data_IF_892926265046
#
_entry.id   IF_892926265046
#
_cell.length_a   1.000
_cell.length_b   1.000
_cell.length_c   1.000
_cell.angle_alpha   90.00
_cell.angle_beta   90.00
_cell.angle_gamma   90.00
#
_symmetry.space_group_name_H-M   'P 1'
#
loop_
_entity.id
_entity.type
_entity.pdbx_description
1 polymer ?
#
# COMPACT_ATOMS: atom_id res chain seq x y z
N UNK A 1 -13.59 -6.09 15.79
CA UNK A 1 -13.54 -5.82 14.16
C UNK A 1 -14.21 -7.07 13.15
N UNK A 2 -13.62 -8.30 13.68
CA UNK A 2 -13.63 -9.59 12.93
C UNK A 2 -15.47 -9.81 12.88
N UNK A 3 -16.52 -9.57 13.57
CA UNK A 3 -18.00 -9.32 13.80
C UNK A 3 -18.35 -7.83 12.86
N UNK A 4 -17.65 -6.97 12.93
CA UNK A 4 -18.30 -5.64 11.54
C UNK A 4 -18.16 -6.31 10.77
N UNK A 5 -16.29 -6.90 10.00
CA UNK A 5 -16.33 -7.67 9.13
C UNK A 5 -17.12 -8.54 8.36
N UNK A 6 -18.28 -9.34 9.75
CA UNK A 6 -18.62 -10.39 9.18
C UNK A 6 -20.25 -10.03 9.10
N UNK A 7 -20.31 -8.85 9.38
CA UNK A 7 -21.74 -8.07 9.03
C UNK A 7 -21.75 -8.04 8.14
N UNK A 8 -20.49 -6.68 7.66
CA UNK A 8 -20.52 -5.94 6.11
C UNK A 8 -20.29 -6.81 4.87
N UNK A 9 -19.38 -8.07 5.64
CA UNK A 9 -18.77 -9.19 4.43
C UNK A 9 -20.03 -9.28 3.87
N UNK A 10 -21.22 -10.39 4.23
CA UNK A 10 -21.85 -10.67 4.10
C UNK A 10 -22.96 -9.76 2.73
N UNK A 11 -23.22 -9.10 2.65
CA UNK A 11 -24.00 -7.97 1.38
C UNK A 11 -22.40 -7.75 0.58
N UNK A 12 -21.51 -7.45 0.79
CA UNK A 12 -20.31 -6.77 0.49
C UNK A 12 -20.09 -7.72 -0.81
N UNK A 13 -19.75 -9.24 -0.39
CA UNK A 13 -18.94 -10.38 -1.13
C UNK A 13 -20.37 -11.01 -2.02
N UNK A 14 -21.44 -10.60 -2.69
CA UNK A 14 -22.56 -11.38 -2.83
C UNK A 14 -21.79 -11.33 -4.63
N UNK A 15 -21.27 -9.88 -4.82
CA UNK A 15 -20.69 -9.95 -6.19
C UNK A 15 -19.35 -10.04 -6.38
N UNK A 16 -18.24 -10.59 -6.71
CA UNK A 16 -16.90 -10.41 -6.69
C UNK A 16 -16.39 -9.30 -8.04
N UNK A 17 -15.22 -8.65 -7.75
CA UNK A 17 -14.47 -7.99 -8.93
C UNK A 17 -14.50 -6.86 -8.31
N UNK A 18 -14.93 -6.03 -9.55
CA UNK A 18 -15.05 -4.80 -9.37
C UNK A 18 -16.16 -4.28 -8.65
N UNK A 19 -17.42 -4.57 -7.96
CA UNK A 19 -18.36 -4.17 -7.58
C UNK A 19 -18.36 -4.67 -6.28
N UNK A 20 -17.30 -5.77 -5.88
CA UNK A 20 -16.67 -6.08 -4.50
C UNK A 20 -16.07 -4.72 -3.93
N UNK A 21 -14.88 -4.48 -4.99
CA UNK A 21 -14.45 -3.57 -5.02
C UNK A 21 -14.78 -1.86 -4.27
N UNK A 22 -15.63 -1.48 -5.28
CA UNK A 22 -16.46 -0.33 -4.93
C UNK A 22 -17.54 -0.18 -3.67
N UNK A 23 -18.05 -1.59 -3.50
CA UNK A 23 -18.98 -1.53 -2.24
C UNK A 23 -18.12 -1.41 -1.01
N UNK A 24 -16.68 -1.89 -0.84
CA UNK A 24 -15.83 -1.61 0.52
C UNK A 24 -15.43 -0.62 0.23
N UNK A 25 -15.11 0.22 -0.79
CA UNK A 25 -14.69 1.12 -0.80
C UNK A 25 -16.03 2.42 -0.43
N UNK A 26 -16.70 2.41 -0.51
CA UNK A 26 -18.12 2.66 -0.13
C UNK A 26 -18.36 2.94 1.01
N UNK A 27 -18.18 1.67 1.30
CA UNK A 27 -18.24 1.27 3.09
C UNK A 27 -17.46 2.12 4.18
N UNK A 28 -16.05 1.94 3.00
CA UNK A 28 -14.80 2.90 4.03
C UNK A 28 -15.13 4.58 4.21
N UNK A 29 -15.35 4.67 3.31
CA UNK A 29 -15.44 6.70 3.07
C UNK A 29 -17.20 6.97 4.12
N UNK A 30 -17.98 5.95 3.82
CA UNK A 30 -19.22 5.87 4.85
C UNK A 30 -19.02 6.06 6.38
N UNK A 31 -17.61 5.24 6.86
CA UNK A 31 -17.28 4.89 7.99
C UNK A 31 -16.53 5.96 8.49
N UNK A 32 -15.29 6.74 7.33
CA UNK A 32 -14.09 7.56 7.57
C UNK A 32 -15.52 9.28 7.81
N UNK A 33 -16.91 9.02 6.82
CA UNK A 33 -17.98 10.15 7.12
C UNK A 33 -18.34 10.63 8.49
N UNK A 34 -19.07 9.43 8.50
CA UNK A 34 -19.68 8.71 10.04
C UNK A 34 -18.51 9.64 11.33
N UNK A 35 -17.20 8.91 11.01
CA UNK A 35 -16.10 9.37 12.61
C UNK A 35 -16.54 10.57 12.97
N UNK A 36 -16.53 11.36 11.49
CA UNK A 36 -16.65 13.34 11.82
C UNK A 36 -17.96 13.82 12.32
N UNK A 37 -18.78 13.04 11.61
CA UNK A 37 -20.19 13.38 12.62
C UNK A 37 -20.72 12.95 13.39
N UNK A 38 -20.49 12.00 14.26
CA UNK A 38 -20.65 11.12 15.09
C UNK A 38 -20.24 11.06 16.71
N UNK A 39 -19.85 12.29 17.15
CA UNK A 39 -18.97 12.76 18.18
C UNK A 39 -19.26 11.51 19.18
N UNK A 40 -20.22 11.00 19.72
CA UNK A 40 -20.26 10.20 21.06
C UNK A 40 -19.26 8.70 20.57
N UNK A 41 -19.92 8.30 19.55
CA UNK A 41 -18.52 6.99 18.96
C UNK A 41 -17.51 6.93 18.42
N UNK A 42 -17.55 8.14 18.31
CA UNK A 42 -15.70 8.51 16.85
C UNK A 42 -15.03 9.79 17.76
N UNK A 43 -15.41 10.26 18.83
CA UNK A 43 -15.09 11.32 19.30
C UNK A 43 -15.05 12.99 18.63
N UNK A 44 -15.34 12.45 17.62
CA UNK A 44 -15.91 13.73 16.42
C UNK A 44 -14.48 13.86 15.52
N UNK A 45 -14.40 15.58 15.27
CA UNK A 45 -13.04 15.83 14.39
C UNK A 45 -11.77 15.68 15.39
N UNK A 46 -12.07 15.50 16.82
CA UNK A 46 -10.73 15.30 18.34
C UNK A 46 -10.32 14.27 17.95
N UNK A 47 -11.04 13.34 17.40
CA UNK A 47 -10.52 11.48 18.16
C UNK A 47 -10.88 11.34 19.37
N UNK A 48 -10.72 9.77 19.25
CA UNK A 48 -10.57 8.94 21.13
C UNK A 48 -9.35 9.14 20.79
N UNK A 49 -9.26 9.44 22.26
CA UNK A 49 -7.79 9.48 22.84
C UNK A 49 -7.88 8.56 23.91
N UNK A 50 -6.62 7.86 23.75
CA UNK A 50 -5.98 5.88 24.51
C UNK A 50 -5.13 6.09 25.94
N UNK A 51 -5.74 6.35 26.42
CA UNK A 51 -4.41 6.00 27.81
C UNK A 51 -4.22 4.50 28.29
N UNK A 52 -2.79 4.54 27.45
CA UNK A 52 -1.89 3.78 27.62
C UNK A 52 -1.46 2.47 28.79
N UNK A 53 -1.27 3.86 29.79
CA UNK A 53 -1.17 3.44 31.56
C UNK A 53 -2.28 2.89 32.13
N UNK A 54 -3.32 3.30 31.84
CA UNK A 54 -4.50 2.73 32.12
C UNK A 54 -5.23 1.85 31.95
N UNK A 55 -3.98 0.71 31.62
CA UNK A 55 -4.35 -0.37 30.90
C UNK A 55 -5.08 -1.48 32.21
N UNK A 56 -5.64 -2.62 31.57
CA UNK A 56 -6.64 -3.48 32.54
C UNK A 56 -5.41 -3.75 33.44
N UNK A 57 -6.34 -4.15 34.45
CA UNK A 57 -5.81 -4.88 35.75
C UNK A 57 -5.45 -5.77 35.78
N UNK A 58 -5.94 -7.07 34.66
CA UNK A 58 -5.31 -8.41 34.30
C UNK A 58 -4.02 -8.66 34.02
N UNK A 59 -3.13 -7.58 33.11
CA UNK A 59 -2.06 -7.76 32.97
C UNK A 59 -1.49 -7.49 34.49
N UNK A 60 -1.62 -6.51 35.02
CA UNK A 60 -0.58 -6.31 36.05
C UNK A 60 -0.74 -7.02 37.36
N UNK A 61 -1.85 -8.29 36.74
CA UNK A 61 -1.91 -9.25 38.30
C UNK A 61 -1.40 -10.59 37.58
N UNK A 62 -0.78 -10.49 36.73
CA UNK A 62 -0.35 -11.75 35.85
C UNK A 62 1.66 -11.25 35.50
N UNK A 63 1.51 -10.16 35.36
CA UNK A 63 2.93 -9.47 35.17
C UNK A 63 3.36 -8.33 35.56
N UNK A 64 3.39 -8.50 37.11
CA UNK A 64 3.95 -6.87 37.31
C UNK A 64 4.46 -5.78 37.15
N UNK A 65 5.67 -6.42 36.22
CA UNK A 65 6.93 -5.65 35.48
C UNK A 65 6.54 -5.37 33.96
N UNK A 66 5.54 -5.50 33.79
CA UNK A 66 5.02 -5.21 32.47
C UNK A 66 3.88 -4.53 32.37
N UNK A 67 4.55 -2.84 31.96
CA UNK A 67 3.88 -1.47 32.28
C UNK A 67 3.42 -1.25 30.63
N UNK A 68 2.39 -1.24 29.92
CA UNK A 68 2.04 -0.66 28.78
C UNK A 68 2.62 0.95 28.48
N UNK A 69 3.18 1.47 29.75
CA UNK A 69 3.65 3.42 29.76
C UNK A 69 5.04 3.30 28.94
N UNK A 70 5.88 2.23 28.98
CA UNK A 70 7.37 2.30 28.25
C UNK A 70 6.93 1.72 26.73
N UNK A 71 7.24 2.52 25.46
CA UNK A 71 7.80 2.75 24.31
C UNK A 71 7.98 1.21 23.88
N UNK A 72 9.10 1.04 25.00
CA UNK A 72 9.39 -0.69 24.51
C UNK A 72 8.30 -1.87 24.89
N UNK A 73 7.56 -1.65 25.44
CA UNK A 73 7.21 -2.57 25.59
C UNK A 73 5.72 -2.51 24.75
N UNK A 74 5.19 -1.82 24.16
CA UNK A 74 4.25 -1.86 22.95
C UNK A 74 5.06 -2.08 21.80
N UNK A 75 6.37 -1.56 21.50
CA UNK A 75 7.35 -2.59 20.61
C UNK A 75 7.14 -3.51 20.43
N UNK A 76 7.22 -4.19 21.44
CA UNK A 76 7.78 -5.87 21.70
C UNK A 76 6.21 -6.58 21.24
N UNK A 77 4.93 -5.91 21.98
CA UNK A 77 3.66 -6.68 22.46
C UNK A 77 3.43 -6.12 20.37
N UNK A 78 4.13 -5.11 19.98
CA UNK A 78 3.25 -5.17 18.19
C UNK A 78 4.40 -6.09 17.46
N UNK A 79 5.81 -6.21 17.67
CA UNK A 79 6.85 -7.16 16.90
C UNK A 79 5.84 -8.79 17.66
N UNK A 80 5.62 -9.26 18.30
CA UNK A 80 5.12 -10.21 18.59
C UNK A 80 3.98 -10.57 17.90
N UNK A 81 3.20 -9.89 17.90
CA UNK A 81 1.58 -9.68 17.24
C UNK A 81 2.29 -9.68 15.95
N UNK A 82 2.51 -9.13 15.41
CA UNK A 82 3.46 -9.14 13.54
C UNK A 82 3.90 -10.53 13.36
N UNK A 83 4.88 -11.10 13.89
CA UNK A 83 5.84 -12.06 13.70
C UNK A 83 4.30 -13.09 14.05
N UNK A 84 3.46 -13.38 14.83
CA UNK A 84 2.30 -14.28 15.19
C UNK A 84 1.42 -14.24 14.22
N UNK A 85 0.83 -12.75 13.21
CA UNK A 85 0.01 -12.76 12.26
C UNK A 85 0.63 -13.20 11.13
N UNK A 86 2.35 -12.73 10.71
CA UNK A 86 2.73 -13.81 9.89
C UNK A 86 2.68 -15.08 9.59
N UNK A 87 3.25 -15.59 10.89
CA UNK A 87 3.29 -17.08 10.72
C UNK A 87 1.66 -17.91 10.72
N UNK A 88 0.43 -17.33 11.34
CA UNK A 88 -0.90 -17.66 10.91
C UNK A 88 -1.21 -17.43 9.45
N UNK A 89 -0.98 -16.14 8.56
CA UNK A 89 -1.46 -16.62 7.55
C UNK A 89 -0.58 -16.90 6.56
N UNK A 90 1.14 -17.34 6.62
CA UNK A 90 1.60 -18.23 6.80
C UNK A 90 1.05 -20.14 6.55
N UNK A 91 0.79 -19.90 8.10
CA UNK A 91 0.01 -21.32 8.12
C UNK A 91 -1.58 -21.86 7.38
N UNK A 92 -2.10 -20.67 7.62
CA UNK A 92 -3.61 -20.48 6.47
C UNK A 92 -3.00 -20.99 4.77
N UNK A 93 -1.80 -19.97 4.34
CA UNK A 93 -1.00 -20.52 3.00
C UNK A 93 -0.94 -21.99 2.74
N UNK A 94 -0.97 -22.52 4.17
CA UNK A 94 -1.11 -24.54 3.45
C UNK A 94 -2.25 -25.36 3.93
N UNK A 95 -3.22 -24.26 4.16
CA UNK A 95 -4.52 -25.14 4.09
C UNK A 95 -5.36 -25.28 3.05
N UNK A 96 -6.15 -26.24 2.57
CA UNK A 96 -6.90 -26.22 1.72
C UNK A 96 -7.88 -24.86 1.38
N UNK A 97 -8.34 -23.74 2.04
CA UNK A 97 -8.87 -22.80 2.64
C UNK A 97 -8.25 -21.87 1.49
N UNK A 98 -7.16 -21.35 1.41
CA UNK A 98 -6.46 -20.44 0.47
C UNK A 98 -6.48 -20.90 -0.92
N UNK A 99 -6.23 -22.74 -1.18
CA UNK A 99 -6.28 -22.92 -2.49
C UNK A 99 -7.69 -23.00 -3.11
N UNK A 100 -8.87 -22.90 -2.54
CA UNK A 100 -9.84 -23.01 -2.66
C UNK A 100 -10.22 -21.00 -2.86
N UNK A 101 -9.80 -20.37 -2.01
CA UNK A 101 -9.82 -18.62 -2.40
C UNK A 101 -8.74 -18.35 -3.27
N UNK A 102 -7.73 -18.74 -3.66
CA UNK A 102 -7.29 -18.91 -5.06
C UNK A 102 -7.88 -19.37 -6.54
N UNK A 103 -8.18 -20.45 -6.34
CA UNK A 103 -9.25 -21.03 -7.31
C UNK A 103 -10.82 -19.84 -7.34
N UNK A 104 -11.62 -19.73 -6.41
CA UNK A 104 -12.16 -18.76 -6.50
C UNK A 104 -11.92 -16.86 -7.23
N UNK A 105 -11.14 -16.70 -6.89
CA UNK A 105 -9.83 -15.95 -7.83
C UNK A 105 -10.01 -15.74 -9.69
N UNK A 106 -9.12 -17.01 -9.44
CA UNK A 106 -8.89 -17.23 -10.70
C UNK A 106 -10.42 -17.44 -11.33
N UNK A 107 -11.43 -18.49 -11.45
CA UNK A 107 -12.70 -18.38 -12.05
C UNK A 107 -13.66 -18.95 -11.19
N UNK A 108 -14.31 -18.18 -10.35
CA UNK A 108 -15.18 -18.32 -9.68
C UNK A 108 -16.56 -19.35 -10.17
N UNK A 109 -16.82 -18.78 -11.63
CA UNK A 109 -17.75 -19.74 -11.89
C UNK A 109 -17.20 -21.35 -12.22
N UNK A 110 -16.29 -21.84 -12.35
CA UNK A 110 -15.66 -22.97 -12.49
C UNK A 110 -15.50 -23.22 -11.16
N UNK A 111 -15.45 -22.53 -10.07
CA UNK A 111 -15.62 -23.51 -8.48
C UNK A 111 -16.80 -23.20 -8.44
N UNK A 112 -18.05 -22.97 -8.99
CA UNK A 112 -19.56 -23.08 -8.81
C UNK A 112 -19.47 -24.34 -9.03
N UNK A 113 -19.19 -24.67 -10.34
CA UNK A 113 -19.66 -26.31 -10.96
C UNK A 113 -19.15 -27.06 -10.37
N UNK A 114 -18.07 -26.90 -9.68
CA UNK A 114 -17.56 -27.94 -8.92
C UNK A 114 -18.54 -28.34 -7.39
N UNK A 115 -19.18 -27.01 -7.22
CA UNK A 115 -20.45 -27.38 -5.64
C UNK A 115 -20.09 -26.38 -4.74
N UNK A 116 -18.98 -25.57 -4.36
CA UNK A 116 -18.32 -24.52 -3.66
C UNK A 116 -19.06 -23.25 -4.39
N UNK A 117 -19.79 -22.80 -3.00
CA UNK A 117 -20.24 -21.07 -3.66
C UNK A 117 -18.93 -20.59 -3.12
N UNK A 118 -19.07 -19.34 -4.00
CA UNK A 118 -17.94 -18.72 -4.09
C UNK A 118 -18.10 -17.35 -3.26
N UNK A 119 -18.89 -17.08 -2.71
CA UNK A 119 -19.61 -16.03 -2.22
C UNK A 119 -19.18 -16.58 -0.25
N UNK A 120 -19.23 -17.57 0.16
CA UNK A 120 -18.89 -18.32 1.27
C UNK A 120 -17.35 -18.05 1.15
N UNK A 121 -16.63 -18.37 0.75
CA UNK A 121 -15.34 -18.16 -0.06
C UNK A 121 -14.79 -17.00 0.32
N UNK A 122 -15.10 -16.11 -0.40
CA UNK A 122 -15.17 -14.60 0.00
C UNK A 122 -15.22 -13.72 1.08
N UNK A 123 -16.34 -14.55 1.94
CA UNK A 123 -17.29 -14.19 3.08
C UNK A 123 -15.96 -14.52 4.29
N UNK A 124 -15.73 -15.45 4.23
CA UNK A 124 -14.26 -15.82 5.29
C UNK A 124 -13.36 -14.93 4.74
N UNK A 125 -12.79 -15.25 3.55
CA UNK A 125 -11.36 -14.68 3.49
C UNK A 125 -11.79 -13.30 4.10
N UNK A 126 -12.84 -12.34 3.60
CA UNK A 126 -12.87 -10.65 4.07
C UNK A 126 -13.05 -10.85 5.67
N UNK A 127 -13.69 -11.86 6.36
CA UNK A 127 -13.98 -11.99 7.63
C UNK A 127 -12.38 -12.00 8.72
N UNK A 128 -11.91 -13.09 8.05
CA UNK A 128 -10.04 -12.92 8.37
C UNK A 128 -9.39 -12.13 8.13
N UNK A 129 -9.79 -10.96 6.90
CA UNK A 129 -8.92 -10.15 6.65
C UNK A 129 -9.29 -8.89 7.49
N UNK A 130 -10.24 -8.97 8.22
CA UNK A 130 -10.96 -8.19 8.93
C UNK A 130 -10.69 -8.32 10.40
N UNK A 131 -10.20 -9.09 10.95
CA UNK A 131 -9.20 -10.01 11.73
C UNK A 131 -7.92 -9.32 12.10
N UNK A 132 -7.35 -9.45 10.37
CA UNK A 132 -5.63 -8.82 11.06
C UNK A 132 -5.86 -7.35 11.00
N UNK A 133 -6.41 -6.83 10.27
CA UNK A 133 -6.36 -5.66 10.53
C UNK A 133 -7.15 -4.53 11.50
N UNK A 134 -8.10 -5.66 11.48
CA UNK A 134 -8.81 -4.91 13.44
C UNK A 134 -7.25 -5.14 14.66
N UNK A 135 -6.66 -6.30 14.67
CA UNK A 135 -5.42 -6.19 15.61
C UNK A 135 -4.33 -5.42 15.41
N UNK A 136 -4.27 -4.98 13.75
CA UNK A 136 -2.90 -4.22 13.28
C UNK A 136 -3.69 -2.79 13.86
N UNK A 137 -4.69 -2.62 13.58
CA UNK A 137 -5.70 -0.99 14.10
C UNK A 137 -5.69 -0.67 15.67
N UNK A 138 -5.92 -1.75 16.32
CA UNK A 138 -5.40 -1.68 17.87
C UNK A 138 -4.31 -1.47 18.05
N UNK A 139 -3.47 -2.23 17.49
CA UNK A 139 -1.67 -1.82 17.78
C UNK A 139 -1.59 -0.66 17.43
N UNK A 140 -1.85 -0.08 16.22
CA UNK A 140 -1.82 1.48 16.06
C UNK A 140 -2.40 2.32 16.87
N UNK A 141 -3.82 2.40 17.33
CA UNK A 141 -4.45 3.15 18.53
C UNK A 141 -3.26 2.84 20.13
N UNK A 142 -3.00 1.82 19.96
CA UNK A 142 -2.24 1.65 21.14
C UNK A 142 -0.50 2.15 21.06
N UNK A 143 0.09 2.76 19.85
CA UNK A 143 0.99 3.02 19.83
C UNK A 143 1.07 5.07 19.52
N UNK A 144 -0.29 5.45 18.92
CA UNK A 144 -0.44 6.51 18.72
C UNK A 144 -1.09 7.20 19.65
N UNK A 145 -1.89 6.67 20.69
CA UNK A 145 -2.65 6.92 21.95
C UNK A 145 -3.74 7.90 21.55
N UNK A 146 -4.14 8.17 20.11
CA UNK A 146 -4.98 8.74 19.72
C UNK A 146 -5.41 8.14 18.06
N UNK A 147 -6.79 8.38 18.23
CA UNK A 147 -7.54 7.40 16.99
C UNK A 147 -8.12 8.50 15.87
N UNK A 148 -8.00 9.43 15.37
CA UNK A 148 -8.60 10.31 14.66
C UNK A 148 -9.33 9.80 13.60
N UNK A 149 -10.22 11.06 13.01
CA UNK A 149 -11.33 10.61 11.73
C UNK A 149 -10.50 10.14 10.46
N UNK A 150 -9.19 10.58 10.54
CA UNK A 150 -8.17 10.61 9.06
C UNK A 150 -7.79 8.90 9.25
N UNK A 151 -7.59 8.57 10.03
CA UNK A 151 -6.96 7.43 10.54
C UNK A 151 -7.57 6.07 10.12
N UNK A 152 -9.09 6.62 9.38
CA UNK A 152 -10.14 5.77 8.81
C UNK A 152 -9.96 6.23 6.95
N UNK A 153 -9.86 7.50 6.52
CA UNK A 153 -9.74 7.91 5.84
C UNK A 153 -8.91 6.52 4.35
N UNK A 154 -9.65 6.86 3.23
CA UNK A 154 -9.23 6.41 2.13
C UNK A 154 -7.49 6.53 2.24
N UNK A 155 -6.74 7.65 1.89
CA UNK A 155 -5.46 8.28 2.39
C UNK A 155 -4.57 6.89 2.44
N UNK A 156 -4.93 6.74 4.16
CA UNK A 156 -4.37 5.47 5.20
C UNK A 156 -4.73 4.09 4.16
N UNK A 157 -5.83 3.72 4.19
CA UNK A 157 -6.22 2.55 3.37
C UNK A 157 -5.18 2.40 1.83
N UNK A 158 -5.25 3.04 1.44
CA UNK A 158 -4.39 3.33 0.60
C UNK A 158 -3.06 3.11 0.38
N UNK A 159 -2.31 4.03 1.14
CA UNK A 159 -0.51 3.58 2.00
C UNK A 159 -0.25 2.36 2.20
N UNK A 160 -1.17 1.68 2.93
CA UNK A 160 -1.42 0.09 3.41
C UNK A 160 -1.29 -0.70 1.80
N UNK A 161 -2.32 -0.61 0.90
CA UNK A 161 -2.32 -1.14 -0.36
C UNK A 161 -1.19 -0.52 -1.26
N UNK A 162 -0.56 0.51 -0.96
CA UNK A 162 0.88 0.56 -1.92
C UNK A 162 1.65 -0.15 -1.79
N UNK A 163 2.36 -0.21 -0.18
CA UNK A 163 2.97 -1.18 0.46
C UNK A 163 2.77 -2.52 0.34
N UNK A 164 1.81 -3.24 -0.44
CA UNK A 164 0.92 -4.58 -0.90
C UNK A 164 1.79 -4.28 -2.11
N UNK A 165 1.76 -3.44 -3.18
CA UNK A 165 2.04 -3.26 -4.33
C UNK A 165 3.32 -2.96 -5.01
N UNK A 166 4.00 -2.37 -4.48
CA UNK A 166 5.56 -1.94 -4.24
C UNK A 166 6.02 -3.06 -3.85
N UNK A 167 5.73 -4.00 -2.98
CA UNK A 167 5.94 -5.39 -2.15
C UNK A 167 6.53 -6.18 -3.06
N UNK A 168 5.01 -5.97 -3.76
CA UNK A 168 4.60 -7.44 -4.54
C UNK A 168 3.78 -8.88 -3.79
N UNK A 169 2.63 -9.47 -4.24
CA UNK A 169 1.27 -9.99 -4.28
C UNK A 169 2.19 -11.50 -4.39
N UNK A 170 3.04 -11.83 -4.95
CA UNK A 170 4.01 -13.08 -5.87
C UNK A 170 4.80 -14.09 -4.82
N UNK A 171 4.84 -12.80 -3.72
CA UNK A 171 5.68 -13.60 -2.89
C UNK A 171 4.92 -13.31 -1.27
N UNK A 172 5.01 -14.38 -0.13
CA UNK A 172 5.06 -14.61 0.72
C UNK A 172 5.10 -12.56 1.46
N UNK A 173 6.39 -12.79 1.94
CA UNK A 173 7.33 -11.61 2.43
C UNK A 173 7.39 -10.40 1.37
N UNK A 174 6.46 -10.26 0.52
CA UNK A 174 6.46 -8.96 -0.94
C UNK A 174 6.19 -7.83 0.29
N UNK A 175 4.59 -8.03 0.58
CA UNK A 175 4.03 -7.03 1.19
C UNK A 175 4.93 -6.73 2.83
N UNK A 176 5.67 -7.15 3.12
CA UNK A 176 6.21 -6.82 4.32
C UNK A 176 7.55 -6.25 3.68
N UNK A 177 8.17 -7.02 2.51
CA UNK A 177 9.29 -5.76 2.32
C UNK A 177 8.86 -4.42 1.83
N UNK A 178 7.55 -4.91 1.07
CA UNK A 178 7.23 -3.01 0.72
C UNK A 178 6.63 -2.08 1.55
N UNK A 179 6.23 -2.95 2.86
CA UNK A 179 5.87 -1.90 4.19
C UNK A 179 7.41 -1.13 4.22
N UNK A 180 7.92 -1.93 5.00
CA UNK A 180 9.50 -1.45 5.10
C UNK A 180 9.77 -0.75 4.25
N UNK A 181 9.83 -0.24 2.90
CA UNK A 181 10.37 0.41 1.75
C UNK A 181 9.21 1.59 1.55
N UNK A 182 8.22 1.75 1.62
CA UNK A 182 7.18 2.31 1.85
C UNK A 182 7.19 3.56 3.02
N UNK A 183 7.56 2.96 4.46
CA UNK A 183 8.15 3.60 6.18
C UNK A 183 9.17 4.28 5.61
N UNK A 184 10.03 3.75 5.29
CA UNK A 184 11.41 4.53 4.70
C UNK A 184 11.46 5.57 4.19
N UNK A 185 10.84 5.39 3.32
CA UNK A 185 10.73 6.48 2.19
C UNK A 185 9.65 7.59 2.64
N UNK A 186 8.81 7.01 3.51
CA UNK A 186 8.09 8.12 4.18
C UNK A 186 8.66 9.27 4.72
N UNK A 187 9.46 7.94 5.87
CA UNK A 187 9.94 8.69 6.99
C UNK A 187 11.53 10.10 6.25
N UNK A 188 12.19 9.44 5.31
CA UNK A 188 13.07 10.32 4.84
C UNK A 188 12.55 10.53 4.01
N UNK A 189 11.95 11.18 3.25
CA UNK A 189 10.84 12.67 2.52
C UNK A 189 10.56 13.09 3.22
N UNK A 190 9.90 12.55 4.41
CA UNK A 190 8.78 13.53 5.21
C UNK A 190 10.36 14.56 5.31
N UNK A 191 11.21 14.20 5.89
CA UNK A 191 12.57 15.05 6.33
C UNK A 191 12.75 16.28 4.90
N UNK A 192 12.65 16.05 4.43
CA UNK A 192 13.21 16.90 2.98
C UNK A 192 12.11 17.87 2.65
N UNK A 193 10.94 16.86 2.36
CA UNK A 193 10.33 17.66 1.49
C UNK A 193 8.77 17.75 1.68
N UNK A 194 8.37 18.72 2.10
CA UNK A 194 6.46 18.99 2.34
C UNK A 194 6.22 18.11 1.66
N UNK A 195 5.99 17.90 0.33
CA UNK A 195 5.63 17.48 -0.74
C UNK A 195 5.54 15.97 -0.68
N UNK A 196 6.24 15.37 0.33
CA UNK A 196 6.49 14.37 0.32
C UNK A 196 5.41 13.03 -0.28
N UNK A 197 4.13 13.16 0.15
CA UNK A 197 3.30 12.31 -0.61
C UNK A 197 2.99 11.85 -1.79
N UNK A 198 3.28 13.39 -2.11
CA UNK A 198 3.47 13.57 -3.80
C UNK A 198 4.64 12.42 -4.28
N UNK A 199 5.59 12.46 -3.68
CA UNK A 199 7.03 11.74 -4.03
C UNK A 199 6.38 10.00 -3.42
N UNK A 200 6.25 9.78 -3.01
CA UNK A 200 5.63 9.21 -2.20
C UNK A 200 4.88 7.99 -3.46
N UNK A 201 3.63 8.48 -3.60
CA UNK A 201 3.10 7.97 -5.14
C UNK A 201 3.90 7.94 -6.73
N UNK A 202 5.00 9.17 -6.45
CA UNK A 202 5.40 8.98 -7.69
C UNK A 202 6.84 7.36 -7.65
N UNK A 203 7.54 7.49 -6.70
CA UNK A 203 7.92 5.89 -6.36
C UNK A 203 7.57 4.76 -6.93
N UNK A 204 6.06 4.84 -5.86
CA UNK A 204 5.27 3.95 -6.24
C UNK A 204 4.58 3.87 -7.79
N UNK A 205 5.05 4.66 -8.61
CA UNK A 205 4.31 4.88 -9.79
C UNK A 205 5.65 3.93 -10.90
N UNK A 206 6.51 4.68 -10.41
CA UNK A 206 8.10 4.22 -10.97
C UNK A 206 8.09 2.48 -10.74
N UNK A 207 8.22 2.18 -9.58
CA UNK A 207 7.78 0.23 -9.40
C UNK A 207 7.15 -0.42 -9.96
N UNK A 208 6.21 0.01 -9.99
CA UNK A 208 4.81 -0.39 -11.10
C UNK A 208 5.18 -0.15 -12.32
N UNK A 209 5.51 0.80 -13.01
CA UNK A 209 6.01 0.58 -13.95
C UNK A 209 7.53 -0.28 -14.82
N UNK A 210 7.93 -0.48 -13.79
CA UNK A 210 9.53 -0.61 -14.00
C UNK A 210 9.08 -2.47 -13.90
N UNK A 211 8.92 -2.84 -12.53
CA UNK A 211 8.47 -4.38 -11.90
C UNK A 211 7.25 -4.61 -12.11
N UNK A 212 6.79 -5.61 -12.93
CA UNK A 212 5.43 -6.00 -13.03
C UNK A 212 5.36 -6.99 -11.88
N UNK A 213 5.82 -7.42 -11.08
CA UNK A 213 5.78 -7.84 -9.88
C UNK A 213 5.85 -7.17 -8.56
N UNK A 214 6.04 -6.18 -8.32
CA UNK A 214 6.98 -5.60 -7.19
C UNK A 214 7.91 -6.28 -7.14
N UNK A 215 8.87 -5.64 -5.92
CA UNK A 215 10.05 -6.13 -5.64
C UNK A 215 9.92 -7.30 -5.48
N UNK A 216 9.42 -7.81 -4.68
CA UNK A 216 9.38 -9.64 -5.20
C UNK A 216 9.31 -10.21 -6.02
N UNK A 217 8.29 -9.96 -6.58
CA UNK A 217 9.15 -10.74 -8.40
C UNK A 217 9.71 -10.44 -9.49
N UNK A 218 10.63 -9.16 -9.12
CA UNK A 218 12.00 -8.85 -9.71
C UNK A 218 13.25 -9.69 -8.89
N UNK A 219 12.53 -9.66 -7.36
CA UNK A 219 13.85 -10.29 -6.85
C UNK A 219 13.87 -12.11 -6.73
N UNK A 220 12.61 -12.58 -7.23
CA UNK A 220 12.24 -14.08 -7.92
C UNK A 220 12.77 -13.93 -9.07
N UNK A 221 12.58 -13.43 -10.35
CA UNK A 221 12.90 -13.41 -11.33
C UNK A 221 14.99 -13.15 -11.90
N UNK A 222 15.02 -12.37 -10.78
CA UNK A 222 16.64 -11.95 -10.66
C UNK A 222 17.29 -13.44 -10.29
N UNK A 223 16.59 -13.95 -9.13
CA UNK A 223 17.33 -15.18 -8.55
C UNK A 223 17.32 -16.13 -9.62
N UNK A 224 16.51 -16.45 -10.43
CA UNK A 224 16.45 -17.59 -11.62
C UNK A 224 17.54 -16.79 -12.46
N UNK A 225 17.41 -15.88 -12.98
CA UNK A 225 18.28 -15.45 -14.22
C UNK A 225 19.71 -15.86 -13.85
N UNK A 226 19.66 -15.25 -12.29
CA UNK A 226 21.50 -15.77 -12.24
C UNK A 226 22.07 -17.15 -11.66
N UNK A 227 20.64 -17.92 -11.87
CA UNK A 227 20.96 -19.24 -11.44
C UNK A 227 21.11 -19.86 -12.80
N UNK A 228 20.63 -19.15 -14.56
CA UNK A 228 20.89 -19.48 -15.86
C UNK A 228 21.43 -18.82 -16.72
N UNK A 229 22.58 -17.81 -15.69
CA UNK A 229 23.41 -17.25 -16.41
C UNK A 229 22.69 -16.25 -17.61
N UNK A 230 21.73 -15.90 -17.76
CA UNK A 230 21.29 -15.09 -18.83
C UNK A 230 20.88 -13.61 -18.67
N UNK A 231 21.84 -12.92 -17.49
CA UNK A 231 20.94 -11.77 -17.22
C UNK A 231 21.29 -10.84 -18.20
N UNK A 232 21.54 -10.88 -19.45
CA UNK A 232 21.87 -9.80 -20.58
C UNK A 232 20.27 -10.09 -20.99
N UNK A 233 20.05 -11.00 -21.46
CA UNK A 233 18.69 -10.71 -22.07
C UNK A 233 17.65 -10.18 -21.10
N UNK A 234 17.67 -10.09 -20.22
CA UNK A 234 16.82 -9.48 -18.79
C UNK A 234 16.85 -8.25 -19.00
N UNK A 235 18.18 -7.84 -18.83
CA UNK A 235 18.41 -6.12 -18.37
C UNK A 235 18.22 -5.41 -19.61
N UNK A 236 18.66 -5.80 -20.87
CA UNK A 236 17.89 -5.11 -22.02
C UNK A 236 16.91 -4.59 -22.40
N UNK A 237 15.74 -5.28 -21.91
CA UNK A 237 14.07 -4.78 -22.20
C UNK A 237 13.80 -3.70 -21.08
N UNK A 238 14.31 -4.13 -19.33
CA UNK A 238 13.97 -3.78 -18.80
C UNK A 238 14.71 -2.43 -18.18
N UNK A 239 16.07 -2.10 -19.00
CA UNK A 239 16.89 -0.68 -18.59
C UNK A 239 15.76 0.52 -19.68
N UNK A 240 15.49 -0.05 -20.93
CA UNK A 240 14.78 0.87 -21.37
C UNK A 240 13.58 1.35 -20.80
N UNK A 241 12.79 0.54 -19.82
CA UNK A 241 11.68 0.34 -19.32
C UNK A 241 12.10 1.55 -17.88
N UNK A 242 13.39 1.34 -17.24
CA UNK A 242 13.91 2.03 -16.40
C UNK A 242 14.33 3.55 -16.73
N UNK A 243 15.10 3.63 -17.78
CA UNK A 243 15.08 4.81 -18.06
C UNK A 243 13.96 5.79 -18.40
N UNK A 244 13.25 5.62 -19.27
CA UNK A 244 11.72 5.79 -19.33
C UNK A 244 10.99 6.20 -17.79
N UNK A 245 11.33 5.10 -16.91
CA UNK A 245 10.51 5.34 -15.67
C UNK A 245 11.41 6.57 -14.87
N UNK A 246 12.59 6.58 -14.75
CA UNK A 246 13.57 7.74 -14.45
C UNK A 246 13.38 8.79 -15.17
N UNK A 247 13.33 9.21 -16.24
CA UNK A 247 12.93 10.18 -17.16
C UNK A 247 11.51 10.65 -16.85
N UNK A 248 10.85 9.90 -16.66
CA UNK A 248 8.94 10.16 -16.26
C UNK A 248 8.99 10.71 -14.47
N UNK A 249 9.78 9.97 -13.46
CA UNK A 249 9.93 10.45 -12.39
C UNK A 249 10.47 12.07 -12.58
N UNK A 250 11.75 12.34 -12.81
CA UNK A 250 12.44 13.39 -12.70
C UNK A 250 11.53 14.84 -13.51
N UNK A 251 10.67 14.61 -14.37
CA UNK A 251 9.94 15.20 -15.13
C UNK A 251 8.88 15.39 -14.08
N UNK A 252 7.97 14.68 -13.28
CA UNK A 252 7.19 14.64 -12.71
C UNK A 252 7.59 15.51 -11.53
N UNK A 253 8.60 15.20 -10.94
CA UNK A 253 9.86 16.07 -9.14
C UNK A 253 9.65 17.13 -9.21
N UNK A 254 10.03 17.46 -11.41
CA UNK A 254 10.12 19.04 -11.47
C UNK A 254 8.55 19.79 -11.30
N UNK A 255 7.81 18.56 -11.84
CA UNK A 255 6.14 19.62 -12.07
C UNK A 255 5.69 19.63 -10.70
N UNK A 256 5.96 18.33 -9.34
CA UNK A 256 5.83 18.90 -8.21
C UNK A 256 6.39 20.20 -7.55
N UNK A 257 7.40 20.17 -7.63
CA UNK A 257 7.87 21.32 -7.37
C UNK A 257 7.53 22.63 -7.48
N UNK A 258 7.57 22.85 -9.00
CA UNK A 258 6.88 24.20 -9.47
C UNK A 258 5.38 23.95 -8.98
N UNK A 259 4.44 23.13 -9.08
CA UNK A 259 3.20 23.61 -8.49
C UNK A 259 2.94 23.46 -7.20
N UNK A 260 4.01 23.04 -6.11
CA UNK A 260 3.97 23.33 -4.22
C UNK A 260 4.73 24.43 -4.33
N UNK A 261 5.67 25.25 -5.02
CA UNK A 261 5.92 26.87 -4.51
C UNK A 261 5.14 27.51 -5.71
N UNK A 262 4.32 27.13 -6.31
CA UNK A 262 3.09 28.06 -6.69
C UNK A 262 2.02 28.49 -6.19
N UNK A 263 1.42 26.87 -5.33
CA UNK A 263 0.41 27.10 -4.39
C UNK A 263 0.84 27.53 -2.78
N UNK A 264 2.04 26.84 -2.13
CA UNK A 264 2.22 27.61 -0.93
C UNK A 264 3.13 28.37 -1.15
N UNK A 265 3.51 29.19 -1.68
CA UNK A 265 4.66 30.28 -1.87
C UNK A 265 4.11 31.59 -2.09
N UNK A 266 3.32 31.77 -0.61
CA UNK A 266 2.68 33.36 -0.56
C UNK A 266 3.04 34.70 -0.54
N UNK A 267 3.00 35.01 -1.45
CA UNK A 267 3.26 36.88 -1.88
C UNK A 267 4.82 36.93 -2.35
N UNK A 268 5.37 36.46 -2.50
CA UNK A 268 7.08 36.79 -3.13
C UNK A 268 7.39 35.55 -4.57
N UNK A 269 8.49 35.85 -5.00
CA UNK A 269 8.88 35.37 -6.03
C UNK A 269 9.81 34.35 -4.76
N UNK A 270 8.76 33.26 -4.67
CA UNK A 270 9.64 32.12 -4.25
C UNK A 270 10.37 31.21 -5.20
N UNK A 271 11.83 31.10 -5.35
CA UNK A 271 12.36 30.33 -5.86
C UNK A 271 13.14 29.36 -5.22
N UNK A 272 12.11 28.07 -5.78
CA UNK A 272 12.15 26.62 -5.53
C UNK A 272 13.47 26.10 -5.97
N UNK A 273 14.36 25.11 -5.20
CA UNK A 273 15.69 24.72 -5.45
C UNK A 273 15.51 23.53 -5.90
N UNK A 274 15.71 23.06 -7.30
CA UNK A 274 15.29 21.64 -7.62
C UNK A 274 16.96 21.27 -8.02
N UNK A 275 17.36 19.94 -6.87
CA UNK A 275 18.58 19.82 -7.00
C UNK A 275 19.89 21.12 -7.06
N UNK A 276 19.79 22.06 -6.16
CA UNK A 276 20.66 23.53 -6.25
C UNK A 276 19.92 24.11 -7.48
N UNK A 277 19.45 24.25 -8.76
CA UNK A 277 18.89 24.88 -9.60
C UNK A 277 17.83 26.01 -9.16
N UNK A 278 17.95 27.24 -8.66
CA UNK A 278 16.43 28.28 -8.60
C UNK A 278 15.97 28.55 -9.12
N UNK A 279 14.51 27.84 -9.36
CA UNK A 279 13.92 28.15 -10.58
C UNK A 279 12.52 28.91 -10.16
N UNK A 280 11.51 29.78 -10.64
CA UNK A 280 11.14 30.63 -10.83
C UNK A 280 9.56 29.60 -11.16
N UNK A 281 8.70 29.80 -10.22
CA UNK A 281 7.46 28.81 -10.75
C UNK A 281 6.05 29.47 -11.35
N UNK A 282 6.69 30.91 -11.50
CA UNK A 282 5.69 31.52 -12.84
C UNK A 282 6.00 31.41 -13.80
N UNK A 283 7.40 31.18 -14.08
CA UNK A 283 8.38 31.14 -15.12
C UNK A 283 7.71 29.98 -16.25
N UNK A 284 7.53 30.38 -17.56
CA UNK A 284 6.90 29.35 -18.63
C UNK A 284 7.77 27.62 -19.25
N UNK A 285 9.35 28.39 -18.57
CA UNK A 285 10.60 28.07 -18.80
C UNK A 285 10.76 26.58 -17.97
N UNK A 286 10.39 26.59 -16.75
CA UNK A 286 10.47 25.44 -16.20
C UNK A 286 9.41 24.56 -16.47
N UNK A 287 7.88 24.67 -16.38
CA UNK A 287 7.09 24.06 -17.15
C UNK A 287 7.38 23.13 -18.28
N UNK A 288 7.87 23.76 -19.69
CA UNK A 288 8.36 23.78 -20.65
C UNK A 288 9.09 22.49 -20.42
N UNK A 289 10.35 22.55 -19.59
CA UNK A 289 11.14 21.45 -19.36
C UNK A 289 10.97 20.27 -18.61
N UNK A 290 9.58 20.84 -17.55
CA UNK A 290 9.06 19.56 -17.06
C UNK A 290 8.17 18.69 -18.12
N UNK A 291 7.60 19.08 -18.96
CA UNK A 291 6.87 18.65 -20.08
C UNK A 291 7.80 18.22 -21.04
N UNK A 292 9.27 18.47 -21.20
CA UNK A 292 10.08 17.79 -22.46
C UNK A 292 10.47 16.41 -21.84
N UNK A 293 10.56 16.42 -20.54
CA UNK A 293 11.29 15.08 -19.45
C UNK A 293 10.10 13.93 -19.86
N UNK A 294 9.11 14.91 -19.88
CA UNK A 294 7.39 13.95 -19.81
C UNK A 294 7.30 13.01 -20.98
N UNK A 295 7.23 13.58 -22.19
CA UNK A 295 6.67 13.67 -23.60
C UNK A 295 7.62 12.23 -23.68
N UNK A 296 8.92 12.27 -23.75
CA UNK A 296 10.10 11.09 -23.85
C UNK A 296 9.48 9.76 -22.84
N UNK A 297 9.74 10.29 -21.96
CA UNK A 297 9.14 9.15 -20.89
C UNK A 297 7.95 7.86 -21.15
N UNK A 298 7.05 9.15 -21.44
CA UNK A 298 5.71 8.48 -21.42
C UNK A 298 5.60 7.84 -23.13
N UNK A 299 6.40 8.06 -24.28
CA UNK A 299 6.58 7.66 -25.52
C UNK A 299 7.53 6.46 -25.30
N UNK A 300 8.45 6.24 -24.66
CA UNK A 300 9.24 4.86 -24.29
C UNK A 300 8.32 3.89 -23.52
N UNK A 301 7.44 4.13 -22.42
CA UNK A 301 6.62 3.48 -21.51
C UNK A 301 5.33 2.89 -22.44
N UNK A 302 4.69 3.76 -23.34
CA UNK A 302 3.79 2.89 -24.26
C UNK A 302 4.58 2.04 -25.33
N UNK A 303 5.16 2.39 -25.29
CA UNK A 303 6.41 1.31 -26.44
C UNK A 303 7.07 0.23 -26.06
N UNK A 304 7.34 0.50 -24.65
CA UNK A 304 7.29 -0.70 -24.10
C UNK A 304 6.67 -1.55 -23.62
N UNK A 305 5.35 -0.89 -23.30
CA UNK A 305 4.03 -1.95 -23.22
C UNK A 305 3.97 -3.21 -23.92
N UNK A 306 4.04 -2.69 -25.56
CA UNK A 306 3.71 -3.36 -26.58
C UNK A 306 4.77 -4.49 -26.77
N UNK A 307 5.78 -4.60 -26.21
CA UNK A 307 6.93 -5.74 -26.08
C UNK A 307 6.79 -7.04 -24.74
N UNK A 308 5.88 -6.36 -24.22
CA UNK A 308 5.78 -7.08 -22.37
C UNK A 308 5.02 -7.90 -22.50
N UNK A 309 3.74 -7.85 -23.65
CA UNK A 309 2.72 -8.60 -24.19
C UNK A 309 3.20 -9.94 -24.46
N UNK A 310 3.99 -9.54 -25.27
CA UNK A 310 4.53 -11.21 -25.82
C UNK A 310 5.74 -12.04 -25.47
N UNK A 311 5.40 -12.08 -24.10
CA UNK A 311 6.19 -13.06 -23.22
C UNK A 311 5.43 -14.55 -24.20
N UNK A 312 6.38 -15.69 -24.40
CA UNK A 312 5.90 -16.83 -24.69
C UNK A 312 5.43 -18.02 -24.12
N UNK A 313 4.07 -17.98 -22.86
CA UNK A 313 3.97 -18.43 -21.69
C UNK A 313 2.87 -19.04 -21.88
N UNK A 314 1.49 -18.73 -22.41
CA UNK A 314 0.24 -19.05 -22.20
C UNK A 314 -0.23 -19.87 -23.53
N UNK A 315 0.61 -20.60 -24.01
CA UNK A 315 0.57 -21.51 -24.82
C UNK A 315 -0.02 -23.22 -24.34
N UNK A 316 0.67 -23.79 -22.95
CA UNK A 316 1.19 -24.73 -22.54
C UNK A 316 0.66 -24.80 -21.06
N UNK A 317 -0.72 -24.55 -20.61
CA UNK A 317 -1.07 -25.22 -19.40
C UNK A 317 -2.09 -25.46 -19.16
#
# INVERSE_FOLDING_TARGET
MAGFAALIGYPTTRRGGTPFAMISLAVGELVHAAAGVLPEWFGGEGGLTADRTAGPAFAAGLWPEWSLGSDLHVYYLTAVWTVAGALAIHALGRTPLLKLANAVRDNPQRVAFIGYDPHRVRYLMLTMAGFFAGVAGGLMALNLEIASADSLGALRSGAVLLAVVVGGSGLFLGPVAGAVVVTFFSVALSRHTGAWQLYLGLVFAAVVLVLPGGLAGGARDAARLVARRELAGWLRPRGWAAAGALGGCAGLSLAIELAYGRVHGAGGPAAVSWFGLTLDPSAALPWAAAGALLAPAAVILFRGRGRAAASPGECDA
#
